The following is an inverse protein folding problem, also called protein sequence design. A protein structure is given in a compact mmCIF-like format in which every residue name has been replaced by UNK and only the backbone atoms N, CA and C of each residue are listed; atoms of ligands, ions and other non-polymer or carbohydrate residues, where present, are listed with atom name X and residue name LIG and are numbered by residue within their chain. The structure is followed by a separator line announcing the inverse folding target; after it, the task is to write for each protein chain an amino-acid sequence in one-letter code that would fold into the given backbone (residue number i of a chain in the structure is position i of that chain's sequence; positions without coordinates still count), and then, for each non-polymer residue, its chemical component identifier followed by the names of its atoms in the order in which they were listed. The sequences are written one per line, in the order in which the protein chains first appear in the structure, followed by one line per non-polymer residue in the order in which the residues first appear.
data_IF_337901508375
#
_entry.id   IF_337901508375
#
_cell.length_a   1.000
_cell.length_b   1.000
_cell.length_c   1.000
_cell.angle_alpha   90.00
_cell.angle_beta   90.00
_cell.angle_gamma   90.00
#
_symmetry.space_group_name_H-M   'P 1'
#
loop_
_entity.id
_entity.type
_entity.pdbx_description
1 polymer ?
#
# COMPACT_ATOMS: atom_id res chain seq x y z
N UNK A 1 -0.95 15.65 -0.01
CA UNK A 1 0.09 15.18 1.42
C UNK A 1 -0.14 16.07 2.27
N UNK A 2 -0.18 16.35 3.37
CA UNK A 2 0.14 17.51 4.53
C UNK A 2 1.40 18.04 4.56
N UNK A 3 1.54 19.02 4.02
CA UNK A 3 2.81 20.01 4.11
C UNK A 3 3.63 20.21 5.19
N UNK A 4 3.02 19.82 6.39
CA UNK A 4 3.96 19.55 7.74
C UNK A 4 4.52 18.25 7.63
N UNK A 5 3.88 17.49 7.24
CA UNK A 5 4.45 16.00 7.52
C UNK A 5 5.41 16.06 6.06
N UNK A 6 5.53 16.23 5.61
CA UNK A 6 6.60 16.46 4.04
C UNK A 6 7.81 17.46 4.55
N UNK A 7 7.83 18.13 5.59
CA UNK A 7 8.56 19.19 5.80
C UNK A 7 9.56 18.22 6.93
N UNK A 8 8.54 17.63 7.45
CA UNK A 8 9.19 16.54 8.78
C UNK A 8 9.92 15.19 7.99
N UNK A 9 9.47 14.74 6.86
CA UNK A 9 9.93 13.56 6.58
C UNK A 9 9.19 12.14 7.43
N UNK A 10 7.86 12.82 8.21
CA UNK A 10 6.92 11.65 8.73
C UNK A 10 6.07 11.47 8.03
N UNK A 11 5.63 10.03 8.42
CA UNK A 11 4.41 9.24 7.69
C UNK A 11 3.09 9.07 9.15
N UNK A 12 3.44 9.83 10.26
CA UNK A 12 2.45 9.76 11.34
C UNK A 12 1.15 9.66 10.75
N UNK A 13 0.67 10.46 9.83
CA UNK A 13 -0.63 10.72 9.07
C UNK A 13 -0.91 9.58 8.85
N UNK A 14 -0.43 8.80 8.62
CA UNK A 14 -0.38 7.37 8.06
C UNK A 14 -0.95 6.16 9.81
N UNK A 15 -0.79 7.03 10.30
CA UNK A 15 -0.89 5.72 11.89
C UNK A 15 -2.45 5.49 11.67
N UNK A 16 -3.23 4.26 11.85
CA UNK A 16 -4.00 3.90 11.22
C UNK A 16 -4.47 2.15 10.41
N UNK A 17 -5.56 2.14 10.64
CA UNK A 17 -5.89 0.68 9.29
C UNK A 17 -6.16 1.64 8.22
N UNK A 18 -5.55 0.83 6.89
CA UNK A 18 -6.01 1.38 5.66
C UNK A 18 -6.18 0.57 4.88
N UNK A 19 -7.31 0.57 3.47
CA UNK A 19 -7.41 -0.38 2.52
C UNK A 19 -6.52 -0.11 1.39
N UNK A 20 -5.94 -0.81 0.56
CA UNK A 20 -5.39 -0.35 -0.66
C UNK A 20 -6.14 -1.26 -1.74
N UNK A 21 -7.09 -0.96 -3.01
CA UNK A 21 -7.67 -1.53 -3.96
C UNK A 21 -6.96 -0.85 -5.23
N UNK A 22 -6.36 -1.94 -6.40
CA UNK A 22 -6.49 -1.04 -7.78
C UNK A 22 -7.30 -0.80 -8.16
N UNK A 23 -7.36 -0.05 -9.22
CA UNK A 23 -8.35 0.75 -9.81
C UNK A 23 -8.15 0.58 -11.22
N UNK A 24 -8.69 -1.08 -11.50
CA UNK A 24 -8.90 -1.77 -12.79
C UNK A 24 -10.55 -2.15 -13.39
N UNK A 25 -10.22 -1.82 -14.36
CA UNK A 25 -11.34 -1.55 -15.25
C UNK A 25 -12.12 -2.83 -15.38
N UNK A 26 -11.67 -3.60 -15.51
CA UNK A 26 -11.53 -5.22 -15.92
C UNK A 26 -10.49 -6.25 -15.22
N UNK A 27 -11.26 -6.98 -13.95
CA UNK A 27 -10.40 -7.91 -13.33
C UNK A 27 -10.66 -8.83 -14.67
N UNK A 28 -9.34 -9.36 -15.21
CA UNK A 28 -9.25 -10.78 -15.81
C UNK A 28 -9.40 -11.96 -15.62
N UNK A 29 -9.16 -11.60 -14.20
CA UNK A 29 -9.55 -13.08 -13.07
C UNK A 29 -10.20 -12.84 -11.59
N UNK A 30 -11.21 -12.20 -11.12
CA UNK A 30 -12.00 -12.39 -10.14
C UNK A 30 -11.92 -10.66 -9.15
N UNK A 31 -12.29 -10.92 -8.20
CA UNK A 31 -12.11 -9.15 -7.90
C UNK A 31 -10.58 -9.53 -6.70
N UNK A 32 -9.93 -8.25 -7.51
CA UNK A 32 -8.65 -7.98 -6.81
C UNK A 32 -8.34 -7.59 -5.41
N UNK A 33 -7.84 -8.77 -5.03
CA UNK A 33 -7.50 -9.07 -3.72
C UNK A 33 -7.20 -7.25 -2.75
N UNK A 34 -7.81 -6.95 -1.97
CA UNK A 34 -7.72 -5.78 -1.18
C UNK A 34 -6.35 -5.72 -0.29
N UNK A 35 -5.63 -4.89 -0.67
CA UNK A 35 -4.20 -5.03 0.74
C UNK A 35 -5.01 -4.21 1.82
N UNK A 36 -4.61 -4.66 3.01
CA UNK A 36 -5.17 -4.26 4.53
C UNK A 36 -4.02 -4.01 5.31
N UNK A 37 -3.27 -2.29 5.45
CA UNK A 37 -2.18 -2.02 6.18
C UNK A 37 -3.03 -1.92 7.24
N UNK A 38 -1.82 -1.69 8.26
CA UNK A 38 -1.79 -1.25 9.58
C UNK A 38 -0.38 -1.06 9.84
N UNK A 39 -0.47 1.06 10.01
CA UNK A 39 0.19 1.19 9.50
C UNK A 39 0.56 2.25 11.33
N UNK A 40 1.97 2.17 11.56
CA UNK A 40 1.94 2.88 13.15
C UNK A 40 3.42 3.90 12.96
N UNK A 41 3.87 4.96 13.15
CA UNK A 41 5.34 5.32 13.34
C UNK A 41 6.30 4.81 11.93
N UNK A 42 6.00 4.78 10.91
CA UNK A 42 6.77 4.82 9.92
C UNK A 42 6.90 2.92 9.48
N UNK A 43 6.38 2.31 10.11
CA UNK A 43 6.31 0.66 10.20
C UNK A 43 4.86 0.37 10.09
N UNK A 44 4.61 -0.96 9.67
CA UNK A 44 3.71 -1.68 9.91
C UNK A 44 3.75 -3.13 9.78
N UNK A 45 2.12 -3.42 9.08
CA UNK A 45 1.75 -4.60 8.20
C UNK A 45 1.15 -4.67 7.08
N UNK A 46 0.92 -5.21 6.18
CA UNK A 46 0.00 -5.77 5.10
C UNK A 46 -0.29 -7.21 4.93
N UNK A 47 -1.65 -7.39 4.86
CA UNK A 47 -2.38 -8.17 4.99
C UNK A 47 -2.97 -8.17 3.13
N UNK A 48 -2.88 -9.48 2.50
CA UNK A 48 -3.77 -10.11 1.56
C UNK A 48 -4.78 -11.06 1.45
N UNK A 49 -5.33 -11.09 1.15
CA UNK A 49 -6.66 -12.44 1.07
C UNK A 49 -6.47 -12.83 -0.18
N UNK A 50 -6.17 -13.91 -0.77
CA UNK A 50 -6.08 -14.58 -1.93
C UNK A 50 -7.53 -15.31 -2.05
N UNK A 51 -8.14 -15.40 -3.66
CA UNK A 51 -9.46 -15.84 -4.06
C UNK A 51 -9.18 -17.46 -3.23
N UNK A 52 -8.73 -17.97 -3.08
CA UNK A 52 -8.84 -19.42 -2.21
C UNK A 52 -8.36 -19.19 -1.02
N UNK A 53 -9.05 -18.33 -0.13
CA UNK A 53 -8.68 -18.05 1.06
C UNK A 53 -7.45 -17.76 1.94
N UNK A 54 -6.49 -17.97 0.98
CA UNK A 54 -4.89 -17.99 1.55
C UNK A 54 -5.12 -16.75 1.75
N UNK A 55 -4.19 -16.62 3.09
CA UNK A 55 -4.11 -15.32 3.49
C UNK A 55 -2.67 -15.43 3.56
N UNK A 56 -1.84 -13.83 3.08
CA UNK A 56 -0.59 -13.34 3.23
C UNK A 56 -0.37 -12.36 3.83
N UNK A 57 1.15 -12.35 4.83
CA UNK A 57 1.49 -11.56 5.62
C UNK A 57 2.81 -10.97 5.41
N UNK A 58 3.18 -9.81 5.75
CA UNK A 58 4.20 -8.44 5.71
C UNK A 58 4.31 -7.90 6.68
N UNK A 59 5.69 -7.55 7.21
CA UNK A 59 5.90 -6.35 7.37
C UNK A 59 6.39 -4.93 6.26
N UNK A 60 5.66 -3.94 6.69
CA UNK A 60 6.26 -3.24 5.88
C UNK A 60 6.36 -1.56 6.28
N UNK A 61 7.79 -0.64 5.34
CA UNK A 61 7.88 0.07 5.98
C UNK A 61 7.05 1.72 5.38
N UNK A 62 7.14 2.53 5.62
CA UNK A 62 7.17 3.54 5.00
C UNK A 62 8.14 4.92 4.90
N UNK A 63 8.20 5.34 3.68
CA UNK A 63 9.28 6.35 3.57
C UNK A 63 8.07 7.61 2.87
N UNK A 64 8.78 9.19 3.75
CA UNK A 64 8.14 10.49 2.99
C UNK A 64 9.44 11.61 2.27
N UNK A 65 9.44 11.51 1.41
CA UNK A 65 10.56 12.12 0.45
C UNK A 65 10.35 13.54 0.59
N UNK A 66 11.20 14.27 0.66
CA UNK A 66 10.74 15.76 0.68
C UNK A 66 10.29 16.46 -0.40
N UNK A 67 10.33 16.09 -1.72
CA UNK A 67 9.36 16.04 -2.76
C UNK A 67 8.51 15.63 -2.49
N UNK A 68 7.52 15.33 -1.47
CA UNK A 68 6.19 14.42 -1.11
C UNK A 68 5.70 13.17 -1.29
N UNK A 69 7.23 12.58 -2.40
CA UNK A 69 6.74 11.36 -2.36
C UNK A 69 6.69 10.61 -1.28
N UNK A 70 5.42 9.71 -0.92
CA UNK A 70 5.17 8.67 -0.34
C UNK A 70 5.68 7.35 -0.81
N UNK A 71 6.33 6.44 -0.07
CA UNK A 71 6.63 4.83 -0.59
C UNK A 71 6.45 4.41 0.66
N UNK A 72 5.53 2.90 0.47
CA UNK A 72 5.01 1.79 1.43
C UNK A 72 5.49 0.42 0.48
N UNK A 73 6.61 -0.03 1.25
CA UNK A 73 7.35 -0.99 0.94
C UNK A 73 7.55 -2.42 1.87
N UNK A 74 7.30 -3.59 1.09
CA UNK A 74 7.84 -5.09 2.37
C UNK A 74 9.34 -4.92 1.66
N UNK A 75 9.88 -5.63 2.60
CA UNK A 75 11.60 -5.75 2.37
C UNK A 75 11.42 -7.20 2.22
N UNK A 76 10.68 -7.92 2.26
CA UNK A 76 10.90 -9.51 2.81
C UNK A 76 9.61 -10.01 1.58
N UNK A 77 9.51 -11.44 1.14
CA UNK A 77 8.01 -12.00 0.49
C UNK A 77 6.85 -11.87 1.90
N UNK A 78 6.00 -11.94 1.69
CA UNK A 78 4.55 -12.41 2.39
C UNK A 78 4.69 -13.91 2.31
N UNK A 79 4.14 -14.19 3.81
CA UNK A 79 4.49 -15.49 4.23
C UNK A 79 2.77 -15.78 3.56
N UNK A 80 2.49 -16.65 3.39
CA UNK A 80 1.39 -17.15 3.31
C UNK A 80 0.52 -18.75 3.90
N UNK A 81 -0.76 -18.85 4.32
CA UNK A 81 -1.44 -19.60 4.86
C UNK A 81 -1.05 -21.16 4.21
N UNK A 82 -0.76 -20.98 3.10
CA UNK A 82 -0.73 -22.57 2.49
C UNK A 82 1.24 -22.80 2.50
N UNK A 83 1.72 -22.03 2.88
CA UNK A 83 3.12 -22.44 2.92
C UNK A 83 4.25 -21.29 1.61
N UNK A 84 3.19 -20.67 0.76
CA UNK A 84 3.75 -20.27 -0.40
C UNK A 84 4.34 -18.68 0.24
N UNK A 85 4.49 -18.00 -0.81
CA UNK A 85 5.72 -17.07 -0.64
C UNK A 85 5.14 -16.10 -1.85
N UNK A 86 5.29 -14.72 -1.35
CA UNK A 86 4.11 -13.74 -2.54
C UNK A 86 4.58 -12.23 -1.96
N UNK A 87 5.30 -11.80 -3.19
CA UNK A 87 5.42 -10.34 -3.15
C UNK A 87 4.80 -9.36 -3.24
N UNK A 88 4.77 -8.61 -1.95
CA UNK A 88 3.81 -7.72 -1.95
C UNK A 88 3.99 -6.54 -3.07
N UNK A 89 3.18 -5.53 -3.66
CA UNK A 89 3.63 -4.36 -4.75
C UNK A 89 4.18 -3.46 -3.88
N UNK A 90 5.07 -3.01 -4.32
CA UNK A 90 5.62 -1.45 -3.53
C UNK A 90 4.41 -0.10 -4.02
N UNK A 91 4.14 0.38 -2.68
CA UNK A 91 2.54 1.58 -3.62
C UNK A 91 3.73 2.80 -3.25
N UNK A 92 3.33 3.60 -4.69
CA UNK A 92 4.08 5.10 -4.31
C UNK A 92 2.73 6.09 -4.69
N UNK A 93 3.11 7.62 -3.71
CA UNK A 93 2.04 8.06 -3.67
C UNK A 93 3.05 9.38 -3.92
N UNK A 94 2.34 9.95 -4.85
CA UNK A 94 2.63 11.28 -5.51
C UNK A 94 2.00 12.44 -4.82
N UNK A 95 1.86 13.66 -4.45
CA UNK A 95 1.25 14.66 -4.05
C UNK A 95 0.91 15.22 -5.43
N UNK A 96 -0.47 15.57 -5.38
CA UNK A 96 -1.62 16.56 -6.49
C UNK A 96 -1.82 17.68 -5.69
N UNK A 97 -1.83 18.59 -7.03
CA UNK A 97 -2.02 20.00 -6.51
C UNK A 97 -3.94 19.79 -6.54
N UNK A 98 -4.42 20.52 -5.07
CA UNK A 98 -5.58 20.23 -4.94
C UNK A 98 -6.79 19.23 -5.07
N UNK A 99 -5.76 17.84 -4.90
CA UNK A 99 -6.55 16.53 -4.91
C UNK A 99 -6.27 15.50 -3.94
N UNK A 100 -6.38 14.73 -3.63
CA UNK A 100 -6.04 13.31 -3.02
C UNK A 100 -4.77 12.91 -3.66
N UNK A 101 -3.83 12.28 -2.80
CA UNK A 101 -2.67 11.83 -3.57
C UNK A 101 -2.91 11.01 -4.92
N UNK A 102 -1.99 10.92 -5.71
CA UNK A 102 -2.37 9.82 -6.80
C UNK A 102 -1.49 8.73 -6.14
N UNK A 103 -2.18 7.48 -6.10
CA UNK A 103 -1.36 6.17 -5.30
C UNK A 103 -1.01 5.06 -6.93
N UNK A 104 0.37 4.43 -6.98
CA UNK A 104 0.24 3.56 -7.78
C UNK A 104 0.94 2.34 -6.90
N UNK A 105 0.71 1.09 -7.48
CA UNK A 105 0.97 -0.04 -7.08
C UNK A 105 2.07 -0.87 -7.98
N UNK A 106 2.99 -1.23 -7.43
CA UNK A 106 4.32 -1.55 -8.41
C UNK A 106 3.96 -3.34 -8.00
N UNK A 107 3.40 -4.13 -9.05
CA UNK A 107 3.46 -5.79 -9.21
C UNK A 107 4.60 -6.70 -9.92
N UNK A 108 5.13 -5.76 -10.70
CA UNK A 108 6.31 -5.99 -11.36
C UNK A 108 7.21 -5.09 -11.74
N UNK A 109 8.41 -5.31 -12.38
CA UNK A 109 9.14 -3.74 -13.32
C UNK A 109 8.50 -2.91 -14.08
N UNK A 110 7.38 -3.85 -14.72
CA UNK A 110 6.92 -2.34 -15.95
C UNK A 110 5.55 -2.66 -15.56
N UNK A 111 5.17 -3.47 -14.32
CA UNK A 111 3.23 -3.36 -14.01
C UNK A 111 3.16 -2.48 -13.29
N UNK A 112 2.49 -1.01 -13.24
CA UNK A 112 2.18 -0.57 -12.20
C UNK A 112 0.32 -0.09 -12.56
N UNK A 113 -0.18 -0.35 -11.34
CA UNK A 113 -1.44 -0.02 -11.42
C UNK A 113 -1.98 1.07 -10.61
N UNK A 114 -3.06 2.33 -11.03
CA UNK A 114 -3.83 2.96 -9.88
C UNK A 114 -4.06 2.58 -8.78
N UNK A 115 -4.13 2.71 -7.76
CA UNK A 115 -4.60 2.37 -6.51
C UNK A 115 -5.52 3.30 -5.92
N UNK A 116 -6.57 2.98 -5.22
CA UNK A 116 -7.36 3.98 -4.31
C UNK A 116 -6.65 3.53 -3.18
N UNK A 117 -6.65 4.29 -2.02
CA UNK A 117 -6.34 3.80 -0.62
C UNK A 117 -7.06 4.56 0.10
N UNK A 118 -7.63 3.98 1.00
CA UNK A 118 -8.38 4.33 2.20
C UNK A 118 -8.58 4.04 3.08
N UNK A 119 -8.89 4.93 4.30
CA UNK A 119 -8.61 4.73 5.60
C UNK A 119 -10.12 4.22 6.13
N UNK A 120 -9.66 3.01 6.75
CA UNK A 120 -10.61 2.33 7.65
C UNK A 120 -11.24 2.75 8.86
N UNK A 121 -12.21 2.99 8.62
CA UNK A 121 -13.20 3.95 9.81
C UNK A 121 -13.44 2.96 10.75
N UNK A 122 -12.64 3.47 12.07
CA UNK A 122 -12.92 2.83 13.63
C UNK A 122 -14.40 2.26 14.03
#
# INVERSE_FOLDING_TARGET
MPATAVKAGSTRFLNGQWRAVADVKTPLTGRLPSLLYRLHNGTGSVTLRQADNVRCQVNVETGLMPSGKLVINSRSKARCSDGSRYQMPEIVCLPQEERPAACSGRYGPDTLYPMTITREKK
#
